data_IF_310895891725
#
_entry.id   IF_310895891725
#
_cell.length_a   1.000
_cell.length_b   1.000
_cell.length_c   1.000
_cell.angle_alpha   90.00
_cell.angle_beta   90.00
_cell.angle_gamma   90.00
#
_symmetry.space_group_name_H-M   'P 1'
#
loop_
_entity.id
_entity.type
_entity.pdbx_description
1 polymer ?
#
# COMPACT_ATOMS: atom_id res chain seq x y z
N UNK A 1 -16.56 -16.16 -10.23
CA UNK A 1 -15.07 -16.12 -9.06
C UNK A 1 -14.23 -15.70 -9.77
N UNK A 2 -13.78 -14.48 -9.16
CA UNK A 2 -12.72 -14.42 -10.24
C UNK A 2 -11.59 -14.41 -9.31
N UNK A 3 -10.45 -15.68 -9.60
CA UNK A 3 -9.08 -16.14 -9.14
C UNK A 3 -8.28 -15.17 -9.20
N UNK A 4 -7.92 -13.99 -10.26
CA UNK A 4 -7.35 -13.07 -9.91
C UNK A 4 -7.87 -11.71 -9.82
N UNK A 5 -7.06 -10.63 -9.20
CA UNK A 5 -7.34 -8.98 -8.89
C UNK A 5 -6.65 -8.37 -8.36
N UNK A 6 -6.91 -7.17 -8.50
CA UNK A 6 -6.33 -6.10 -7.27
C UNK A 6 -6.81 -5.87 -6.14
N UNK A 7 -6.55 -5.60 -5.21
CA UNK A 7 -6.48 -5.81 -3.79
C UNK A 7 -5.99 -4.59 -3.10
N UNK A 8 -6.50 -3.37 -2.27
CA UNK A 8 -6.00 -2.45 -1.23
C UNK A 8 -6.09 -2.55 -0.15
N UNK A 9 -4.56 -3.03 0.52
CA UNK A 9 -4.48 -2.54 2.23
C UNK A 9 -4.70 -1.49 2.83
N UNK A 10 -5.01 -1.33 4.11
CA UNK A 10 -4.46 -0.13 4.72
C UNK A 10 -2.93 -0.82 4.85
N UNK A 11 -2.03 0.59 4.71
CA UNK A 11 -0.89 -0.22 5.04
C UNK A 11 -0.37 0.41 6.66
N UNK A 12 -1.17 1.87 6.49
CA UNK A 12 -0.93 2.41 7.80
C UNK A 12 -1.36 4.21 7.83
N UNK A 13 -1.70 3.96 9.05
CA UNK A 13 -2.17 5.75 9.31
C UNK A 13 -1.22 6.10 10.03
N UNK A 14 -0.94 7.60 9.84
CA UNK A 14 0.12 8.63 10.44
C UNK A 14 -0.42 10.03 10.93
N UNK A 15 -0.56 10.57 11.54
CA UNK A 15 -0.76 11.89 12.02
C UNK A 15 0.40 12.84 10.91
N UNK A 16 -0.43 14.09 10.80
CA UNK A 16 0.58 15.05 9.80
C UNK A 16 0.09 16.19 11.54
N UNK A 17 1.14 16.20 12.07
CA UNK A 17 1.36 17.27 13.30
C UNK A 17 1.78 18.57 12.52
N UNK A 18 1.18 19.85 12.93
CA UNK A 18 0.97 21.11 12.27
C UNK A 18 0.29 21.51 11.17
N UNK A 19 -0.64 20.89 10.60
CA UNK A 19 -1.38 20.86 9.37
C UNK A 19 -2.86 20.98 9.81
N UNK A 20 -3.14 22.38 9.34
CA UNK A 20 -5.13 22.21 10.14
C UNK A 20 -5.89 22.11 9.07
N UNK A 21 -7.12 21.29 9.53
CA UNK A 21 -8.06 20.66 8.34
C UNK A 21 -8.27 22.09 7.68
N UNK A 22 -8.17 22.19 6.38
CA UNK A 22 -8.83 23.78 5.77
C UNK A 22 -10.40 23.67 5.51
N UNK A 23 -11.33 22.46 5.98
CA UNK A 23 -12.13 22.80 6.37
C UNK A 23 -12.60 22.81 7.66
N UNK A 24 -11.88 22.56 8.79
CA UNK A 24 -12.08 22.53 10.08
C UNK A 24 -11.58 23.03 11.01
N UNK A 25 -10.56 23.57 10.75
CA UNK A 25 -9.46 24.50 11.06
C UNK A 25 -8.80 23.52 11.96
N UNK A 26 -9.25 22.56 13.10
CA UNK A 26 -8.05 21.40 13.80
C UNK A 26 -7.48 20.65 12.90
N UNK A 27 -6.34 20.91 13.82
CA UNK A 27 -5.06 20.02 13.78
C UNK A 27 -5.61 18.33 14.27
N UNK A 28 -6.13 17.62 13.53
CA UNK A 28 -6.98 16.29 13.48
C UNK A 28 -6.75 15.37 12.41
N UNK A 29 -5.50 16.11 11.87
CA UNK A 29 -5.49 15.41 10.24
C UNK A 29 -4.42 14.14 10.04
N UNK A 30 -4.59 13.24 9.25
CA UNK A 30 -3.89 11.99 9.52
C UNK A 30 -3.85 11.76 7.88
N UNK A 31 -2.54 10.72 7.52
CA UNK A 31 -2.31 10.34 6.34
C UNK A 31 -2.59 8.69 6.28
N UNK A 32 -4.14 8.33 5.68
CA UNK A 32 -4.08 6.87 5.13
C UNK A 32 -3.26 6.46 4.51
N UNK A 33 -2.28 5.31 4.26
CA UNK A 33 -1.71 4.72 3.27
C UNK A 33 -1.96 3.70 3.17
N UNK A 34 -2.51 3.21 2.02
CA UNK A 34 -3.14 2.03 1.19
C UNK A 34 -1.71 1.54 0.37
N UNK A 35 -1.55 0.61 0.55
CA UNK A 35 -0.78 -0.64 -0.30
C UNK A 35 -1.88 -1.85 -1.60
N UNK A 36 -1.65 -0.74 -2.64
CA UNK A 36 -2.33 -1.85 -3.78
C UNK A 36 -1.31 -3.37 -4.41
N UNK A 37 -2.24 -4.77 -4.45
CA UNK A 37 -1.21 -5.56 -3.89
C UNK A 37 -2.35 -6.47 -5.61
N UNK A 38 -1.65 -7.08 -6.67
CA UNK A 38 -2.12 -8.14 -7.54
C UNK A 38 -2.06 -9.50 -6.26
N UNK A 39 -3.07 -9.99 -6.78
CA UNK A 39 -3.54 -11.33 -5.66
C UNK A 39 -3.85 -12.63 -7.12
N UNK A 40 -3.38 -13.53 -7.02
CA UNK A 40 -3.49 -15.14 -7.96
C UNK A 40 -3.86 -15.51 -6.30
N UNK A 41 -5.31 -16.45 -6.72
CA UNK A 41 -6.03 -17.17 -6.53
C UNK A 41 -5.47 -16.66 -4.58
N UNK A 42 -6.21 -15.87 -4.14
CA UNK A 42 -6.29 -15.10 -2.65
C UNK A 42 -4.49 -15.06 -2.21
N UNK A 43 -3.63 -15.58 -2.70
CA UNK A 43 -2.38 -14.76 -2.46
C UNK A 43 -2.06 -13.67 -2.95
N UNK A 44 -1.20 -12.85 -1.89
CA UNK A 44 -0.94 -11.55 -2.89
C UNK A 44 0.57 -11.60 -3.45
N UNK A 45 0.65 -11.41 -4.61
CA UNK A 45 1.72 -11.80 -5.27
C UNK A 45 3.02 -10.90 -5.52
N UNK A 46 2.66 -9.45 -5.71
CA UNK A 46 3.58 -8.18 -5.93
C UNK A 46 2.27 -7.26 -5.54
N UNK A 47 3.10 -6.28 -4.67
CA UNK A 47 2.25 -4.88 -4.61
C UNK A 47 3.19 -4.47 -5.64
N UNK A 48 1.79 -3.22 -6.12
CA UNK A 48 2.14 -2.56 -7.95
C UNK A 48 1.88 -0.97 -7.18
N UNK A 49 0.91 -0.57 -6.60
CA UNK A 49 0.65 1.22 -6.24
C UNK A 49 0.46 1.10 -4.77
N UNK A 50 1.43 2.33 -4.55
CA UNK A 50 1.07 2.94 -3.46
C UNK A 50 -0.19 4.29 -3.18
N UNK A 51 -1.24 3.89 -2.80
CA UNK A 51 -2.29 5.55 -3.06
C UNK A 51 -2.28 5.66 -1.02
N UNK A 52 -2.45 6.96 -0.93
CA UNK A 52 -2.61 7.82 0.44
C UNK A 52 -3.71 8.47 0.12
N UNK A 53 -4.38 8.54 1.35
CA UNK A 53 -5.06 10.11 1.35
C UNK A 53 -5.03 10.20 2.66
N UNK A 54 -5.31 11.72 2.65
CA UNK A 54 -5.36 12.52 4.05
C UNK A 54 -7.44 12.64 4.44
N UNK A 55 -7.24 11.90 5.91
CA UNK A 55 -8.11 11.86 6.52
C UNK A 55 -8.29 12.87 7.77
N UNK A 56 -9.32 13.76 8.06
CA UNK A 56 -9.58 14.63 9.06
C UNK A 56 -10.13 13.26 10.30
N UNK A 57 -9.36 13.44 11.50
CA UNK A 57 -10.47 12.71 12.47
C UNK A 57 -11.40 13.55 13.14
N UNK A 58 -11.39 14.27 12.63
CA UNK A 58 -12.42 15.55 13.17
C UNK A 58 -13.98 15.74 12.54
N UNK A 59 -13.41 16.16 11.03
CA UNK A 59 -14.84 16.30 10.26
C UNK A 59 -15.10 15.33 9.29
N UNK A 60 -13.90 14.08 9.45
CA UNK A 60 -14.04 13.14 8.49
C UNK A 60 -13.65 12.94 7.03
N UNK A 61 -12.89 14.36 6.55
CA UNK A 61 -12.86 14.92 5.49
C UNK A 61 -11.51 13.81 5.25
N UNK A 62 -12.29 13.48 3.89
CA UNK A 62 -10.89 12.67 2.92
C UNK A 62 -10.47 13.23 1.69
N UNK A 63 -8.86 13.40 1.78
CA UNK A 63 -8.99 14.07 -0.06
C UNK A 63 -7.97 13.18 -0.59
N UNK A 64 -7.95 12.89 -1.86
CA UNK A 64 -6.92 12.31 -2.20
C UNK A 64 -5.60 13.52 -2.90
N UNK A 65 -4.80 12.76 -3.17
CA UNK A 65 -3.08 14.03 -3.09
C UNK A 65 -3.32 14.72 -4.28
N UNK A 66 -4.15 14.65 -5.20
CA UNK A 66 -4.48 15.43 -6.40
C UNK A 66 -5.71 16.76 -5.69
N UNK A 67 -6.22 16.43 -4.51
CA UNK A 67 -7.76 17.31 -3.95
C UNK A 67 -6.64 18.59 -2.80
N UNK A 68 -5.71 18.04 -2.29
CA UNK A 68 -4.60 18.55 -1.10
C UNK A 68 -4.30 20.02 -1.72
N UNK A 69 -4.63 20.88 -0.70
CA UNK A 69 -3.94 22.23 -0.77
C UNK A 69 -2.24 22.01 -0.56
N UNK A 70 -1.63 22.70 -1.70
CA UNK A 70 -0.39 23.13 -1.18
C UNK A 70 0.19 22.86 -0.16
N UNK A 71 0.01 23.41 1.22
CA UNK A 71 0.44 22.93 2.69
C UNK A 71 0.29 21.96 2.69
N UNK A 72 -0.82 20.76 2.29
CA UNK A 72 -0.61 19.39 2.90
C UNK A 72 0.44 18.14 2.35
N UNK A 73 0.89 18.61 0.94
CA UNK A 73 1.91 17.95 0.24
C UNK A 73 3.21 17.69 1.08
N UNK A 74 3.78 18.80 1.35
CA UNK A 74 5.10 17.88 2.53
C UNK A 74 4.86 16.95 3.48
N UNK A 75 4.17 17.26 4.49
CA UNK A 75 4.01 16.55 5.73
C UNK A 75 3.14 14.96 5.26
N UNK A 76 2.33 15.35 4.25
CA UNK A 76 2.16 13.95 3.67
C UNK A 76 2.94 13.14 3.10
N UNK A 77 3.98 13.68 2.27
CA UNK A 77 5.15 12.77 1.61
C UNK A 77 5.85 11.97 2.98
N UNK A 78 5.97 13.35 4.09
CA UNK A 78 6.98 12.23 4.93
C UNK A 78 6.15 11.69 6.01
N UNK A 79 4.62 12.03 5.97
CA UNK A 79 3.98 10.73 6.69
C UNK A 79 3.97 9.38 5.73
N UNK A 80 4.06 9.64 4.32
CA UNK A 80 3.96 8.65 3.34
C UNK A 80 5.13 7.72 3.58
N UNK A 81 6.51 8.40 3.64
CA UNK A 81 7.40 7.69 3.74
C UNK A 81 7.83 7.19 5.16
N UNK A 82 7.25 8.05 6.02
CA UNK A 82 7.24 7.06 7.54
C UNK A 82 6.32 5.63 7.80
N UNK A 83 5.61 5.62 6.46
CA UNK A 83 5.19 4.08 6.57
C UNK A 83 5.81 3.07 5.82
N UNK A 84 6.40 2.27 6.88
CA UNK A 84 7.15 1.22 6.32
C UNK A 84 6.57 0.62 5.06
N UNK A 85 7.64 0.11 4.28
CA UNK A 85 7.09 -0.89 3.06
C UNK A 85 7.14 -2.20 3.31
N UNK A 86 5.61 -2.47 2.74
CA UNK A 86 5.11 -3.93 3.09
C UNK A 86 5.77 -4.87 2.48
N UNK A 87 7.39 -5.13 2.73
CA UNK A 87 8.25 -6.36 2.24
C UNK A 87 7.64 -7.89 2.16
N UNK A 88 6.24 -8.17 3.02
CA UNK A 88 5.63 -9.27 3.29
C UNK A 88 4.86 -9.92 1.39
N UNK A 89 5.45 -8.82 0.88
CA UNK A 89 4.72 -9.69 -0.70
C UNK A 89 5.19 -10.69 -1.43
N UNK A 90 6.49 -10.87 -1.20
CA UNK A 90 7.39 -11.87 -2.38
C UNK A 90 6.99 -13.48 -1.66
N UNK A 91 6.37 -13.78 -1.26
CA UNK A 91 6.38 -15.21 -0.51
C UNK A 91 5.59 -16.35 -1.99
N UNK A 92 4.79 -15.17 -2.89
CA UNK A 92 4.18 -16.52 -4.18
C UNK A 92 5.41 -16.22 -5.41
N UNK A 93 6.43 -15.66 -5.44
CA UNK A 93 7.58 -15.52 -5.77
C UNK A 93 8.44 -17.02 -5.72
N UNK A 94 8.92 -16.65 -4.48
CA UNK A 94 9.28 -18.11 -3.63
C UNK A 94 8.82 -19.64 -4.19
N UNK A 95 7.38 -19.63 -4.54
CA UNK A 95 7.04 -20.76 -4.44
C UNK A 95 6.68 -21.06 -5.92
N UNK A 96 6.87 -20.38 -6.33
CA UNK A 96 7.17 -20.05 -7.86
C UNK A 96 8.63 -20.46 -8.59
N UNK A 97 9.78 -20.08 -7.80
CA UNK A 97 10.94 -20.35 -7.81
C UNK A 97 10.66 -21.92 -7.70
N UNK A 98 10.59 -22.12 -6.21
CA UNK A 98 11.02 -23.38 -5.86
C UNK A 98 10.22 -24.38 -7.40
N UNK A 99 9.25 -24.37 -7.32
CA UNK A 99 8.27 -25.35 -8.33
C UNK A 99 9.39 -25.52 -10.16
N UNK A 100 9.93 -24.32 -10.44
CA UNK A 100 10.23 -23.74 -11.32
C UNK A 100 11.86 -24.65 -11.21
N UNK A 101 12.63 -25.37 -10.19
CA UNK A 101 13.75 -25.30 -9.85
C UNK A 101 13.67 -26.83 -9.45
N UNK A 102 12.22 -27.33 -8.74
CA UNK A 102 11.97 -28.55 -8.71
C UNK A 102 11.80 -29.39 -10.40
N UNK A 103 11.05 -28.75 -11.08
CA UNK A 103 10.72 -29.19 -12.80
C UNK A 103 12.58 -29.59 -13.47
N UNK A 104 13.30 -28.22 -13.07
CA UNK A 104 14.57 -27.99 -14.16
C UNK A 104 15.47 -29.35 -13.24
N UNK A 105 15.36 -29.66 -11.94
CA UNK A 105 16.25 -30.98 -11.36
C UNK A 105 15.39 -32.02 -11.73
N UNK A 106 14.46 -32.11 -11.89
CA UNK A 106 13.86 -33.63 -12.74
C UNK A 106 13.79 -33.94 -13.93
N UNK A 107 13.49 -32.87 -14.28
CA UNK A 107 13.88 -33.10 -16.28
C UNK A 107 15.70 -33.26 -16.21
N UNK A 108 16.84 -32.76 -14.94
CA UNK A 108 18.11 -33.28 -15.17
C UNK A 108 18.15 -34.62 -14.74
N UNK A 109 18.04 -35.29 -13.68
CA UNK A 109 17.69 -36.75 -13.40
C UNK A 109 17.29 -37.43 -14.13
N UNK A 110 16.55 -36.93 -15.03
CA UNK A 110 15.43 -37.99 -16.07
C UNK A 110 16.57 -38.28 -17.36
N UNK A 111 17.48 -36.96 -17.76
CA UNK A 111 18.63 -37.68 -18.48
C UNK A 111 19.62 -38.17 -18.17
#
# INVERSE_FOLDING_TARGET
MIFFGTKASLAGTRPMPGVTCANCGHDALTAAVYSQYFHIYWIPTFPFKRRGMSVCSFCKQALEPAEMPAQYRAPFEAAQASVGRPLKHFTGLFIIGALVLILMLSALFRS
#
